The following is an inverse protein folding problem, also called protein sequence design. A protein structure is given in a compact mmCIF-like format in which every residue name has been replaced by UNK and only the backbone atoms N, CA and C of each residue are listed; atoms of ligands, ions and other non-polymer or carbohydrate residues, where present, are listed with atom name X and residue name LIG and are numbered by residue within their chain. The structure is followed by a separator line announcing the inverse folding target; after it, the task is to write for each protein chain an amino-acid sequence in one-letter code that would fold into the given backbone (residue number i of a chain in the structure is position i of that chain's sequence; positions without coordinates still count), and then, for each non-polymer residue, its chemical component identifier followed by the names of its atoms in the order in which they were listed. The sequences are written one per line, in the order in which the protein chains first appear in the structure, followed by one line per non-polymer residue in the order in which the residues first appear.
data_IF_499503941550
#
_entry.id   IF_499503941550
#
_cell.length_a   1.000
_cell.length_b   1.000
_cell.length_c   1.000
_cell.angle_alpha   90.00
_cell.angle_beta   90.00
_cell.angle_gamma   90.00
#
_symmetry.space_group_name_H-M   'P 1'
#
loop_
_entity.id
_entity.type
_entity.pdbx_description
1 polymer ?
#
# COMPACT_ATOMS: atom_id res chain seq x y z
N UNK A 1 6.53 -9.11 1.46
CA UNK A 1 7.16 -7.79 1.38
C UNK A 1 8.07 -7.37 0.56
N UNK A 2 7.42 -6.26 0.06
CA UNK A 2 7.70 -5.61 -1.59
C UNK A 2 8.26 -4.18 -1.37
N UNK A 3 8.59 -3.33 -2.36
CA UNK A 3 8.31 -1.92 -2.55
C UNK A 3 7.42 -1.28 -3.05
N UNK A 4 7.72 0.15 -2.54
CA UNK A 4 5.96 1.07 -2.97
C UNK A 4 6.04 0.57 -4.42
N UNK A 5 6.88 0.79 -5.45
CA UNK A 5 6.65 0.67 -6.76
C UNK A 5 5.84 -0.47 -7.08
N UNK A 6 6.47 -1.69 -6.56
CA UNK A 6 5.76 -2.78 -6.83
C UNK A 6 4.34 -2.60 -6.11
N UNK A 7 3.99 -2.67 -4.92
CA UNK A 7 2.85 -2.35 -4.28
C UNK A 7 2.00 -1.93 -4.76
N UNK A 8 2.17 -0.75 -5.77
CA UNK A 8 1.22 0.50 -6.15
C UNK A 8 0.94 -0.34 -7.67
N UNK A 9 1.64 -1.21 -8.54
CA UNK A 9 1.48 -1.58 -9.75
C UNK A 9 0.22 -2.73 -9.16
N UNK A 10 0.39 -3.53 -8.43
CA UNK A 10 -0.39 -4.94 -7.75
C UNK A 10 -1.63 -4.15 -7.57
N UNK A 11 -1.54 -3.17 -6.56
CA UNK A 11 -2.92 -2.12 -6.29
C UNK A 11 -4.11 -1.73 -7.22
N UNK A 12 -3.32 -1.02 -8.33
CA UNK A 12 -4.11 -0.51 -9.60
C UNK A 12 -4.15 -1.73 -10.43
N UNK A 13 -3.88 -3.10 -10.37
CA UNK A 13 -4.32 -4.14 -11.33
C UNK A 13 -5.35 -4.42 -10.57
N UNK A 14 -5.47 -5.05 -9.46
CA UNK A 14 -6.46 -5.02 -8.36
C UNK A 14 -7.80 -4.60 -8.19
N UNK A 15 -7.63 -2.90 -8.36
CA UNK A 15 -8.57 -1.82 -8.50
C UNK A 15 -8.69 -1.20 -9.88
N UNK A 16 -8.25 -2.24 -11.16
CA UNK A 16 -8.34 -1.84 -12.23
C UNK A 16 -8.18 0.04 -12.78
N UNK A 17 -6.81 0.08 -11.81
CA UNK A 17 -6.53 1.52 -12.00
C UNK A 17 -5.83 1.85 -13.12
N UNK A 18 -5.71 2.59 -13.88
CA UNK A 18 -5.13 3.33 -15.47
C UNK A 18 -3.57 3.50 -14.49
N UNK A 19 -2.57 3.25 -14.94
CA UNK A 19 -0.88 3.31 -14.50
C UNK A 19 -0.52 4.90 -14.26
N UNK A 20 -1.49 5.64 -14.72
CA UNK A 20 -0.99 7.13 -14.51
C UNK A 20 -1.27 7.94 -13.65
N UNK A 21 -2.10 6.78 -12.64
CA UNK A 21 -2.82 6.71 -11.25
C UNK A 21 -2.07 6.56 -10.27
N UNK A 22 -0.92 5.37 -10.37
CA UNK A 22 -0.46 4.88 -9.61
C UNK A 22 0.21 5.58 -8.23
N UNK A 23 0.65 7.35 -8.59
CA UNK A 23 1.05 8.16 -7.46
C UNK A 23 0.06 8.67 -6.65
N UNK A 24 -1.44 8.68 -7.33
CA UNK A 24 -2.04 9.32 -6.68
C UNK A 24 -2.47 8.76 -5.41
N UNK A 25 -2.02 8.42 -4.33
CA UNK A 25 -2.18 7.70 -3.56
C UNK A 25 -0.45 7.36 -2.30
N UNK A 26 -0.75 8.25 -1.22
CA UNK A 26 0.78 8.08 -0.29
C UNK A 26 0.21 6.03 0.36
N UNK A 27 1.89 5.70 0.35
CA UNK A 27 1.67 4.67 0.79
C UNK A 27 3.16 4.80 1.62
N UNK A 28 2.82 4.06 3.32
CA UNK A 28 3.19 4.63 4.42
C UNK A 28 4.09 3.15 4.67
N UNK A 29 5.69 3.48 4.85
CA UNK A 29 6.43 2.37 5.23
C UNK A 29 5.95 1.52 5.88
N UNK A 30 6.44 0.06 5.47
CA UNK A 30 5.92 -0.84 6.68
C UNK A 30 4.37 -1.14 6.88
N UNK A 31 3.66 -0.11 5.96
CA UNK A 31 2.32 -0.26 6.36
C UNK A 31 1.30 -1.75 5.19
N UNK A 32 0.81 -2.12 6.06
CA UNK A 32 0.36 -3.40 5.75
C UNK A 32 -1.09 -3.57 4.91
N UNK A 33 -1.51 -3.79 4.04
CA UNK A 33 -2.25 -4.15 2.34
C UNK A 33 -2.76 -5.55 2.59
N UNK A 34 -4.39 -5.44 2.32
CA UNK A 34 -4.68 -6.64 2.60
C UNK A 34 -6.02 -6.92 1.39
N UNK A 35 -5.56 -7.85 0.51
CA UNK A 35 -6.40 -8.18 -0.88
C UNK A 35 -6.47 -9.47 -0.52
N UNK A 36 -7.91 -9.97 -0.87
CA UNK A 36 -8.67 -11.61 -0.57
C UNK A 36 -8.56 -11.64 -2.15
N UNK A 37 -8.34 -13.36 -2.20
CA UNK A 37 -7.95 -14.05 -3.60
C UNK A 37 -9.36 -14.67 -3.79
N UNK A 38 -10.03 -15.14 -4.59
CA UNK A 38 -11.08 -15.91 -4.52
C UNK A 38 -11.83 -16.32 -5.93
N UNK A 39 -11.40 -17.68 -6.22
CA UNK A 39 -11.32 -17.84 -7.77
C UNK A 39 -11.02 -17.35 -8.78
N UNK A 40 -9.62 -16.73 -8.78
CA UNK A 40 -9.30 -16.05 -9.53
C UNK A 40 -9.76 -14.23 -9.67
N UNK A 41 -10.41 -13.89 -8.97
CA UNK A 41 -10.86 -12.54 -8.75
C UNK A 41 -9.96 -12.13 -7.17
N UNK A 42 -9.29 -11.08 -7.58
CA UNK A 42 -8.49 -10.33 -6.64
C UNK A 42 -9.72 -9.01 -5.90
N UNK A 43 -9.79 -8.82 -5.16
CA UNK A 43 -9.99 -7.69 -3.97
C UNK A 43 -9.67 -6.96 -2.95
N UNK A 44 -9.76 -5.56 -2.97
CA UNK A 44 -8.97 -4.74 -1.88
C UNK A 44 -9.86 -5.41 -0.85
N UNK A 45 -9.09 -5.52 0.48
CA UNK A 45 -9.72 -5.53 1.74
C UNK A 45 -9.46 -4.34 2.34
N UNK A 46 -7.95 -3.90 2.43
CA UNK A 46 -7.33 -2.88 2.93
C UNK A 46 -6.46 -2.41 2.60
N UNK A 47 -6.30 -1.16 2.57
CA UNK A 47 -5.25 -0.41 2.22
C UNK A 47 -4.51 0.25 2.93
N UNK A 48 -2.70 0.10 3.10
CA UNK A 48 -1.68 0.81 3.66
C UNK A 48 -2.56 1.45 5.00
N UNK A 49 -2.72 0.19 6.22
CA UNK A 49 -2.90 0.08 7.25
C UNK A 49 -1.82 0.25 8.50
N UNK A 50 -1.26 1.54 8.56
CA UNK A 50 -0.12 1.26 9.62
C UNK A 50 -0.50 1.40 11.18
N UNK A 51 -1.60 1.15 11.66
CA UNK A 51 -2.10 1.31 12.81
C UNK A 51 -1.06 0.41 13.85
N UNK A 52 -0.61 -0.55 13.74
CA UNK A 52 0.17 -1.26 14.35
C UNK A 52 1.59 -0.12 14.18
N UNK A 53 2.36 0.91 13.85
CA UNK A 53 3.05 1.69 13.86
C UNK A 53 2.85 1.97 15.26
N UNK A 54 2.00 2.75 15.61
CA UNK A 54 1.43 3.72 16.55
C UNK A 54 2.07 4.71 16.37
N UNK A 55 2.88 5.31 17.45
CA UNK A 55 3.70 6.17 17.81
C UNK A 55 4.87 6.18 16.38
N UNK A 56 5.36 5.10 16.22
CA UNK A 56 6.65 5.13 15.25
C UNK A 56 6.93 5.86 14.04
N UNK A 57 5.28 6.38 13.47
CA UNK A 57 5.66 6.77 12.07
C UNK A 57 6.29 8.78 12.48
N UNK A 58 6.00 9.23 13.76
CA UNK A 58 6.49 10.64 13.62
C UNK A 58 8.23 10.32 13.70
N UNK A 59 8.81 9.04 13.94
CA UNK A 59 10.14 9.20 14.27
C UNK A 59 10.69 8.83 12.76
N UNK A 60 9.93 8.07 11.91
CA UNK A 60 10.14 7.72 10.42
C UNK A 60 10.50 8.83 10.00
N UNK A 61 9.31 9.78 10.06
CA UNK A 61 9.09 11.23 9.26
C UNK A 61 10.52 11.93 9.77
N UNK A 62 11.06 12.19 10.93
CA UNK A 62 12.17 12.25 11.27
C UNK A 62 13.31 12.14 10.91
N UNK A 63 13.30 11.00 10.52
CA UNK A 63 14.96 10.30 10.21
C UNK A 63 15.07 9.80 8.94
N UNK A 64 14.40 10.55 7.27
CA UNK A 64 14.38 10.49 6.13
C UNK A 64 15.04 11.37 5.77
N UNK A 65 15.74 12.62 6.56
CA UNK A 65 16.44 13.68 6.03
C UNK A 65 18.00 13.45 5.60
#
# INVERSE_FOLDING_TARGET
MSHDNIIRIIIAKVLNMKLNRIWKFHLHPTAVTVIDVEAGNAGLVDLNNASHLGNLQTNLALHAL
#
